data_IF_011930344543
#
_entry.id   IF_011930344543
#
_cell.length_a   1.000
_cell.length_b   1.000
_cell.length_c   1.000
_cell.angle_alpha   90.00
_cell.angle_beta   90.00
_cell.angle_gamma   90.00
#
_symmetry.space_group_name_H-M   'P 1'
#
loop_
_entity.id
_entity.type
_entity.pdbx_description
1 polymer ?
#
# COMPACT_ATOMS: atom_id res chain seq x y z
N UNK A 1 -0.46 -32.99 8.53
CA UNK A 1 -0.26 -31.68 8.94
C UNK A 1 -1.21 -30.73 7.85
N UNK A 2 -2.15 -30.07 8.82
CA UNK A 2 -3.48 -29.73 8.26
C UNK A 2 -3.13 -28.47 7.64
N UNK A 3 -2.99 -28.33 6.01
CA UNK A 3 -3.58 -27.08 5.18
C UNK A 3 -4.41 -26.42 5.97
N UNK A 4 -4.83 -25.01 6.44
CA UNK A 4 -6.15 -24.24 6.47
C UNK A 4 -5.50 -23.89 5.05
N UNK A 5 -6.71 -23.63 4.68
CA UNK A 5 -6.89 -22.84 2.94
C UNK A 5 -8.08 -22.17 3.23
N UNK A 6 -7.93 -20.91 3.36
CA UNK A 6 -9.44 -19.87 3.59
C UNK A 6 -10.08 -19.49 2.34
N UNK A 7 -11.34 -20.40 2.51
CA UNK A 7 -12.33 -19.80 1.55
C UNK A 7 -13.16 -18.64 1.57
N UNK A 8 -12.60 -17.77 0.10
CA UNK A 8 -13.82 -16.29 0.32
C UNK A 8 -14.84 -16.85 -0.68
N UNK A 9 -15.85 -16.33 -0.56
CA UNK A 9 -17.04 -16.32 -1.27
C UNK A 9 -17.69 -15.05 -1.93
N UNK A 10 -17.13 -14.88 -3.02
CA UNK A 10 -18.72 -13.61 -3.85
C UNK A 10 -18.03 -13.46 -4.76
N UNK A 11 -18.81 -13.46 -5.85
CA UNK A 11 -19.04 -13.22 -7.21
C UNK A 11 -19.42 -11.34 -7.00
N UNK A 12 -18.32 -10.53 -7.82
CA UNK A 12 -18.52 -9.16 -8.04
C UNK A 12 -17.98 -8.75 -9.08
N UNK A 13 -19.06 -8.67 -10.08
CA UNK A 13 -18.48 -7.72 -11.55
C UNK A 13 -17.88 -5.96 -11.22
N UNK A 14 -16.65 -6.15 -11.61
CA UNK A 14 -16.14 -5.16 -11.86
C UNK A 14 -14.81 -5.30 -13.04
N UNK A 15 -15.60 -3.99 -14.10
CA UNK A 15 -15.20 -4.22 -15.61
C UNK A 15 -13.91 -4.40 -15.60
N UNK A 16 -12.80 -4.41 -14.79
CA UNK A 16 -11.15 -4.95 -15.64
C UNK A 16 -10.69 -5.65 -14.23
N UNK A 17 -11.31 -5.75 -13.13
CA UNK A 17 -10.77 -6.78 -11.65
C UNK A 17 -11.00 -8.18 -12.36
N UNK A 18 -10.23 -9.18 -12.60
CA UNK A 18 -10.94 -10.70 -12.67
C UNK A 18 -10.38 -11.03 -11.29
N UNK A 19 -11.33 -11.11 -10.59
CA UNK A 19 -11.52 -11.64 -9.35
C UNK A 19 -11.62 -12.81 -9.15
N UNK A 20 -10.90 -13.89 -8.87
CA UNK A 20 -11.02 -15.23 -8.21
C UNK A 20 -11.03 -15.24 -6.66
N UNK A 21 -11.29 -15.22 -5.97
CA UNK A 21 -11.28 -15.25 -4.41
C UNK A 21 -10.70 -13.70 -4.06
N UNK A 22 -8.91 -14.68 -3.65
CA UNK A 22 -8.41 -13.54 -3.10
C UNK A 22 -7.04 -13.24 -4.25
N UNK A 23 -7.51 -13.88 -5.69
CA UNK A 23 -6.35 -13.12 -6.75
C UNK A 23 -6.84 -12.67 -7.48
N UNK A 24 -5.97 -11.56 -7.77
CA UNK A 24 -6.08 -10.34 -8.45
C UNK A 24 -5.67 -10.27 -10.14
N UNK A 25 -6.60 -10.05 -10.69
CA UNK A 25 -5.66 -9.35 -12.29
C UNK A 25 -5.85 -8.06 -12.24
N UNK A 26 -5.08 -7.06 -12.69
CA UNK A 26 -5.50 -5.74 -12.78
C UNK A 26 -4.11 -5.04 -13.99
N UNK A 27 -4.43 -4.64 -14.76
CA UNK A 27 -3.82 -4.35 -16.04
C UNK A 27 -2.80 -5.24 -16.45
N UNK A 28 -1.49 -5.39 -15.94
CA UNK A 28 -0.69 -6.56 -16.44
C UNK A 28 0.10 -6.95 -15.02
N UNK A 29 -0.30 -6.48 -13.60
CA UNK A 29 -0.25 -7.47 -12.58
C UNK A 29 -1.30 -8.48 -12.70
N UNK A 30 -0.65 -9.64 -11.63
CA UNK A 30 -1.33 -10.57 -10.91
C UNK A 30 -0.62 -10.65 -9.52
N UNK A 31 -1.81 -10.79 -8.50
CA UNK A 31 -1.23 -11.00 -7.13
C UNK A 31 -2.38 -11.54 -6.38
N UNK A 32 -2.05 -11.96 -5.20
CA UNK A 32 -2.98 -12.36 -4.53
C UNK A 32 -3.13 -11.67 -2.59
N UNK A 33 -4.39 -11.49 -2.60
CA UNK A 33 -4.68 -10.40 -1.33
C UNK A 33 -5.00 -11.49 -0.35
N UNK A 34 -4.24 -11.56 0.54
CA UNK A 34 -4.19 -12.24 2.19
C UNK A 34 -4.84 -11.61 3.31
N UNK A 35 -5.22 -12.40 4.17
CA UNK A 35 -6.11 -11.75 6.02
C UNK A 35 -5.21 -12.64 6.60
N UNK A 36 -4.38 -11.38 8.25
CA UNK A 36 -3.88 -12.59 8.94
C UNK A 36 -4.17 -11.62 10.00
N UNK A 37 -4.49 -12.44 11.30
CA UNK A 37 -5.32 -11.31 12.40
C UNK A 37 -3.97 -10.70 12.77
N UNK A 38 -2.97 -10.93 12.81
CA UNK A 38 -2.07 -10.12 13.63
C UNK A 38 -1.43 -8.86 12.11
N UNK A 39 -0.90 -9.21 10.99
CA UNK A 39 -0.50 -8.58 10.07
C UNK A 39 -1.27 -7.52 9.02
N UNK A 40 -2.85 -7.86 9.57
CA UNK A 40 -3.73 -7.21 8.49
C UNK A 40 -3.41 -7.88 7.38
N UNK A 41 -3.78 -6.97 6.27
CA UNK A 41 -3.79 -7.33 4.96
C UNK A 41 -2.34 -7.76 4.32
N UNK A 42 -1.93 -8.91 3.48
CA UNK A 42 -1.01 -9.29 3.23
C UNK A 42 -1.04 -9.47 1.49
N UNK A 43 -0.20 -8.88 1.17
CA UNK A 43 0.27 -9.35 -0.69
C UNK A 43 0.70 -10.36 -0.73
N UNK A 44 0.62 -11.22 -2.01
CA UNK A 44 1.60 -12.38 -2.04
C UNK A 44 1.50 -12.12 -3.60
N UNK A 45 2.55 -13.14 -4.08
CA UNK A 45 2.83 -13.83 -5.68
C UNK A 45 2.69 -12.74 -6.64
N UNK A 46 3.24 -11.37 -6.10
CA UNK A 46 3.07 -9.90 -6.74
C UNK A 46 3.73 -10.37 -8.12
N UNK A 47 3.10 -10.42 -9.25
CA UNK A 47 3.92 -10.91 -10.76
C UNK A 47 3.45 -10.01 -11.67
N UNK A 48 4.50 -9.83 -12.86
CA UNK A 48 3.99 -8.79 -13.90
C UNK A 48 4.26 -9.25 -15.12
N UNK A 49 3.15 -9.12 -16.54
CA UNK A 49 3.41 -9.40 -17.45
C UNK A 49 4.42 -8.77 -18.12
N UNK A 50 5.34 -8.94 -18.60
CA UNK A 50 6.59 -8.10 -19.66
C UNK A 50 5.93 -8.58 -20.98
N UNK A 51 5.49 -7.46 -21.42
CA UNK A 51 4.93 -7.75 -23.00
C UNK A 51 6.33 -7.90 -23.94
N UNK A 52 7.69 -7.61 -23.75
CA UNK A 52 8.69 -7.18 -24.31
C UNK A 52 9.18 -8.94 -23.96
N UNK A 53 9.09 -9.52 -23.25
CA UNK A 53 9.72 -10.93 -23.02
C UNK A 53 8.89 -11.73 -22.99
N UNK A 54 7.42 -11.66 -23.00
CA UNK A 54 6.88 -11.97 -23.50
C UNK A 54 6.39 -13.35 -22.30
N UNK A 55 7.07 -12.89 -21.15
CA UNK A 55 6.90 -14.01 -19.94
C UNK A 55 6.41 -12.77 -19.05
N UNK A 56 5.96 -13.85 -17.75
CA UNK A 56 5.61 -13.64 -16.27
C UNK A 56 6.84 -13.34 -15.59
N UNK A 57 7.39 -12.43 -14.97
CA UNK A 57 8.59 -11.71 -14.01
C UNK A 57 7.87 -11.76 -12.66
N UNK A 58 8.45 -12.57 -11.51
CA UNK A 58 7.81 -11.99 -10.39
C UNK A 58 8.86 -10.86 -9.54
N UNK A 59 7.71 -10.32 -8.51
CA UNK A 59 8.29 -9.03 -8.66
C UNK A 59 8.44 -9.09 -6.71
N UNK A 60 7.46 -9.76 -6.43
CA UNK A 60 7.42 -9.98 -4.60
C UNK A 60 6.69 -11.22 -4.30
N UNK A 61 7.14 -11.97 -3.43
CA UNK A 61 6.83 -13.36 -3.06
C UNK A 61 5.82 -12.96 -2.09
N UNK A 62 6.15 -12.03 -0.92
CA UNK A 62 5.37 -11.59 0.14
C UNK A 62 5.55 -10.26 0.84
N UNK A 63 4.51 -9.30 0.75
CA UNK A 63 4.74 -8.44 1.89
C UNK A 63 3.78 -8.12 2.85
N UNK A 64 3.82 -7.25 3.92
CA UNK A 64 3.39 -7.02 4.95
C UNK A 64 3.52 -6.07 5.92
N UNK A 65 2.98 -5.48 6.86
CA UNK A 65 3.65 -4.82 8.28
C UNK A 65 3.52 -5.90 8.90
N UNK A 66 5.21 -6.11 9.37
CA UNK A 66 5.41 -6.94 10.48
C UNK A 66 4.98 -6.19 11.91
N UNK A 67 5.32 -5.11 11.77
CA UNK A 67 5.29 -4.85 13.28
C UNK A 67 5.04 -3.01 13.10
N UNK A 68 4.53 -2.29 14.67
CA UNK A 68 4.66 -0.80 14.55
C UNK A 68 4.67 -0.65 16.02
N UNK A 69 6.34 0.10 16.04
CA UNK A 69 5.91 0.41 17.12
C UNK A 69 5.63 1.71 17.75
N UNK A 70 5.23 2.43 18.53
CA UNK A 70 4.67 3.90 19.04
C UNK A 70 5.10 3.76 20.68
N UNK A 71 6.57 4.91 20.67
CA UNK A 71 6.94 5.02 21.88
C UNK A 71 6.66 6.33 22.22
N UNK A 72 5.77 6.69 23.35
CA UNK A 72 5.57 7.95 23.44
C UNK A 72 7.20 8.88 24.60
N UNK A 73 7.19 9.98 24.77
CA UNK A 73 8.55 10.42 25.02
C UNK A 73 8.43 11.27 26.26
N UNK A 74 7.32 10.93 27.63
CA UNK A 74 7.24 11.14 28.64
C UNK A 74 7.98 10.14 29.73
N UNK A 75 8.72 10.38 30.27
CA UNK A 75 9.42 9.72 31.10
C UNK A 75 8.95 9.28 33.12
N UNK A 76 7.70 10.49 33.02
CA UNK A 76 7.23 9.86 34.40
C UNK A 76 6.28 8.67 34.49
N UNK A 77 5.99 8.35 35.79
CA UNK A 77 5.39 7.54 36.11
C UNK A 77 4.08 6.57 35.54
N UNK A 78 3.42 7.78 35.02
CA UNK A 78 1.89 7.60 34.34
C UNK A 78 2.18 7.51 32.87
N UNK A 79 3.21 7.55 32.38
CA UNK A 79 3.70 7.36 30.65
C UNK A 79 4.84 6.20 30.32
N UNK A 80 6.06 6.15 31.04
CA UNK A 80 7.28 5.69 30.68
C UNK A 80 7.06 4.50 30.07
N UNK A 81 5.72 3.38 30.05
CA UNK A 81 5.75 2.33 30.12
C UNK A 81 5.04 2.28 28.58
N UNK A 82 4.20 3.29 28.22
CA UNK A 82 3.49 3.20 26.88
C UNK A 82 4.15 3.44 25.48
N UNK A 83 4.86 2.63 25.16
CA UNK A 83 5.40 2.04 23.52
C UNK A 83 4.88 0.79 23.52
N UNK A 84 4.22 0.90 22.70
CA UNK A 84 2.89 0.19 21.89
C UNK A 84 3.52 -0.69 20.77
N UNK A 85 3.44 -1.61 20.55
CA UNK A 85 3.72 -2.95 19.25
C UNK A 85 2.66 -3.43 19.03
N UNK A 86 1.91 -2.72 18.19
CA UNK A 86 0.69 -2.93 17.76
C UNK A 86 0.05 -4.01 17.06
N UNK A 87 0.77 -4.80 16.25
CA UNK A 87 0.76 -5.45 15.72
C UNK A 87 0.93 -6.95 16.62
N UNK A 88 2.49 -7.06 17.29
CA UNK A 88 2.75 -7.41 18.09
C UNK A 88 1.72 -8.20 19.10
N UNK A 89 1.24 -6.85 20.00
CA UNK A 89 0.62 -6.98 21.16
C UNK A 89 -1.17 -7.11 21.64
N UNK A 90 -1.78 -6.12 19.71
CA UNK A 90 -3.33 -6.43 20.00
C UNK A 90 -3.74 -6.76 18.20
N UNK A 91 -2.71 -7.06 17.48
CA UNK A 91 -2.46 -7.36 15.87
C UNK A 91 -3.55 -6.65 15.11
N UNK A 92 -3.20 -6.21 14.22
CA UNK A 92 -3.56 -5.24 13.14
C UNK A 92 -4.57 -6.21 12.56
N UNK A 93 -4.83 -7.05 12.27
CA UNK A 93 -6.28 -7.65 11.54
C UNK A 93 -6.93 -7.94 12.52
N UNK A 94 -7.18 -8.03 13.78
CA UNK A 94 -7.98 -7.89 14.74
C UNK A 94 -8.63 -6.76 15.24
N UNK A 95 -7.73 -5.90 14.94
CA UNK A 95 -8.11 -4.19 14.99
C UNK A 95 -8.31 -3.58 14.12
N UNK A 96 -8.65 -4.05 12.79
CA UNK A 96 -9.48 -3.74 11.46
C UNK A 96 -10.61 -3.56 11.59
N UNK A 97 -11.68 -2.42 11.17
CA UNK A 97 -12.78 -2.30 11.71
C UNK A 97 -13.57 -2.43 9.97
N UNK A 98 -14.86 -2.32 9.84
CA UNK A 98 -15.47 -2.42 8.76
C UNK A 98 -15.28 -0.98 8.14
N UNK A 99 -14.46 -0.73 6.89
CA UNK A 99 -14.65 0.18 6.22
C UNK A 99 -16.06 0.88 5.74
N UNK A 100 -16.39 1.92 6.00
CA UNK A 100 -17.74 2.57 5.50
C UNK A 100 -17.68 3.14 3.82
N UNK A 101 -18.37 2.18 3.15
CA UNK A 101 -18.36 3.00 1.74
C UNK A 101 -18.73 4.24 1.54
N UNK A 102 -18.05 5.04 0.21
CA UNK A 102 -18.09 6.59 -0.23
C UNK A 102 -17.50 7.37 1.12
N UNK A 103 -16.94 7.30 1.93
CA UNK A 103 -16.07 7.63 2.70
C UNK A 103 -14.78 7.13 3.26
N UNK A 104 -14.36 6.14 3.28
CA UNK A 104 -13.02 4.80 3.39
C UNK A 104 -12.71 4.46 2.53
N UNK A 105 -13.50 4.49 1.03
CA UNK A 105 -13.22 3.82 -0.21
C UNK A 105 -14.16 4.11 -1.36
N UNK A 106 -14.24 4.78 -2.47
CA UNK A 106 -14.82 5.45 -3.72
C UNK A 106 -15.51 4.13 -3.98
N UNK A 107 -16.56 4.84 -4.78
CA UNK A 107 -18.20 4.27 -5.14
C UNK A 107 -17.62 2.59 -6.02
N UNK A 108 -16.19 2.61 -6.65
CA UNK A 108 -16.02 1.44 -7.41
C UNK A 108 -15.09 0.50 -6.45
N UNK A 109 -15.25 0.82 -5.86
CA UNK A 109 -14.53 -0.36 -4.65
C UNK A 109 -15.57 -1.60 -4.81
N UNK A 110 -14.10 -2.71 -4.54
CA UNK A 110 -14.80 -3.60 -4.37
C UNK A 110 -14.27 -4.25 -3.12
N UNK A 111 -14.82 -5.41 -1.92
CA UNK A 111 -14.94 -5.72 -0.87
C UNK A 111 -14.24 -6.56 -0.42
N UNK A 112 -13.59 -7.04 0.39
CA UNK A 112 -13.52 -8.27 0.93
C UNK A 112 -13.83 -8.56 2.41
N UNK A 113 -14.23 -9.67 3.14
CA UNK A 113 -14.54 -9.90 4.09
C UNK A 113 -13.33 -10.22 4.85
N UNK A 114 -13.29 -10.52 6.47
CA UNK A 114 -12.39 -10.98 6.70
C UNK A 114 -12.84 -11.78 8.57
N UNK A 115 -11.80 -13.17 8.52
CA UNK A 115 -12.60 -14.34 9.25
C UNK A 115 -11.60 -14.29 10.03
N UNK A 116 -11.44 -14.40 11.53
CA UNK A 116 -11.13 -15.04 12.47
C UNK A 116 -11.21 -15.80 13.85
N UNK A 117 -10.44 -16.70 14.38
CA UNK A 117 -11.16 -17.50 15.16
C UNK A 117 -11.36 -16.41 16.91
N UNK A 118 -12.52 -15.99 17.26
CA UNK A 118 -12.90 -15.73 18.65
C UNK A 118 -11.97 -16.08 20.00
N UNK A 119 -11.99 -15.87 20.84
CA UNK A 119 -11.33 -16.14 22.09
C UNK A 119 -11.91 -17.70 22.99
N UNK A 120 -13.49 -17.99 21.88
CA UNK A 120 -14.00 -19.28 22.46
C UNK A 120 -13.84 -20.17 21.74
N UNK A 121 -12.73 -19.58 20.38
CA UNK A 121 -12.15 -20.63 19.21
C UNK A 121 -13.45 -20.74 18.23
N UNK A 122 -14.57 -20.25 18.05
CA UNK A 122 -15.70 -19.79 17.11
C UNK A 122 -15.43 -18.74 15.79
N UNK A 123 -15.42 -19.23 14.52
CA UNK A 123 -15.31 -18.77 13.44
C UNK A 123 -16.13 -17.04 13.91
N UNK A 124 -15.27 -16.25 13.71
CA UNK A 124 -15.89 -14.22 14.40
C UNK A 124 -15.65 -14.00 12.75
N UNK A 125 -16.53 -13.43 11.87
CA UNK A 125 -16.48 -12.86 10.54
C UNK A 125 -16.91 -11.46 10.79
N UNK A 126 -16.27 -10.68 10.14
CA UNK A 126 -16.21 -9.16 9.80
C UNK A 126 -16.17 -8.86 8.18
N UNK A 127 -17.28 -7.67 8.20
CA UNK A 127 -17.45 -7.27 6.48
C UNK A 127 -16.81 -6.22 6.46
N UNK A 128 -16.59 -6.00 4.89
CA UNK A 128 -15.91 -4.75 4.74
C UNK A 128 -14.50 -4.66 5.21
N UNK A 129 -13.54 -5.55 5.31
CA UNK A 129 -12.57 -5.31 5.73
C UNK A 129 -11.40 -4.49 4.99
N UNK A 130 -11.31 -5.41 4.11
CA UNK A 130 -10.63 -4.83 2.91
C UNK A 130 -11.21 -4.27 1.27
N UNK A 131 -10.74 -3.25 1.02
CA UNK A 131 -11.50 -2.62 -0.23
C UNK A 131 -10.53 -2.75 -1.31
N UNK A 132 -10.95 -2.67 -2.54
CA UNK A 132 -9.74 -2.91 -3.89
C UNK A 132 -10.69 -2.25 -4.78
N UNK A 133 -10.16 -1.10 -5.35
CA UNK A 133 -10.21 0.07 -6.23
C UNK A 133 -9.48 0.67 -7.02
N UNK A 134 -9.87 1.08 -7.94
CA UNK A 134 -8.79 1.88 -8.91
C UNK A 134 -9.25 3.54 -8.65
N UNK A 135 -8.06 3.73 -8.26
CA UNK A 135 -7.71 5.76 -8.24
C UNK A 135 -7.91 5.93 -9.90
N UNK A 136 -8.36 6.94 -10.01
CA UNK A 136 -8.30 8.03 -11.08
C UNK A 136 -8.18 9.51 -10.36
N UNK A 137 -7.12 9.84 -10.51
CA UNK A 137 -6.64 10.91 -9.31
C UNK A 137 -6.47 11.80 -10.62
N UNK A 138 -6.21 12.11 -12.13
CA UNK A 138 -6.02 12.90 -12.56
C UNK A 138 -4.70 13.32 -13.17
N UNK A 139 -3.68 12.72 -12.80
CA UNK A 139 -2.22 12.58 -12.71
C UNK A 139 -2.25 12.50 -14.13
N UNK A 140 -0.74 12.76 -14.39
CA UNK A 140 0.08 12.28 -15.97
C UNK A 140 1.05 11.38 -15.91
N UNK A 141 0.67 9.48 -16.52
CA UNK A 141 1.70 8.96 -16.53
C UNK A 141 2.90 9.16 -17.53
N UNK A 142 2.76 10.09 -18.85
CA UNK A 142 4.02 10.11 -19.13
C UNK A 142 3.32 11.47 -20.47
N UNK A 143 3.71 12.57 -20.51
CA UNK A 143 3.40 13.41 -21.49
C UNK A 143 4.55 14.04 -22.27
N UNK A 144 4.53 14.05 -23.62
CA UNK A 144 5.73 14.95 -24.12
C UNK A 144 4.85 15.71 -25.14
N UNK A 145 5.45 17.19 -25.41
CA UNK A 145 5.15 17.78 -26.86
C UNK A 145 6.15 17.65 -27.12
N UNK A 146 5.99 17.47 -28.96
CA UNK A 146 7.14 17.72 -29.91
C UNK A 146 6.47 19.14 -30.56
N UNK A 147 7.71 20.06 -30.72
CA UNK A 147 7.31 21.14 -31.44
C UNK A 147 8.21 21.82 -32.58
N UNK A 148 7.84 22.03 -33.49
CA UNK A 148 8.76 23.14 -34.84
C UNK A 148 9.17 21.86 -35.62
N UNK A 149 8.62 20.78 -36.40
CA UNK A 149 8.79 20.05 -37.39
C UNK A 149 7.67 20.75 -38.72
N UNK A 150 8.78 20.68 -39.77
CA UNK A 150 8.17 21.65 -41.16
C UNK A 150 7.40 19.92 -41.83
N UNK A 151 6.30 20.50 -41.52
CA UNK A 151 5.34 20.01 -42.43
C UNK A 151 5.13 17.96 -42.77
N UNK A 152 6.19 17.47 -42.57
CA UNK A 152 7.09 15.78 -43.32
C UNK A 152 7.21 15.31 -41.63
N UNK A 153 6.27 14.39 -41.37
CA UNK A 153 6.66 13.60 -40.65
C UNK A 153 7.38 12.26 -41.54
N UNK A 154 8.52 12.12 -41.40
CA UNK A 154 9.67 11.28 -41.68
C UNK A 154 9.18 9.79 -40.77
N UNK A 155 8.19 9.14 -40.65
CA UNK A 155 7.65 7.96 -40.74
C UNK A 155 7.22 6.69 -41.50
N UNK A 156 8.06 6.16 -42.23
CA UNK A 156 7.45 4.73 -43.31
C UNK A 156 6.94 3.86 -42.54
N UNK A 157 6.27 4.03 -41.45
CA UNK A 157 5.17 3.36 -40.36
C UNK A 157 4.07 4.11 -39.82
N UNK A 158 2.61 3.95 -40.74
CA UNK A 158 1.95 4.75 -39.52
C UNK A 158 2.10 4.20 -38.07
N UNK A 159 2.65 5.46 -37.17
CA UNK A 159 2.18 5.82 -36.01
C UNK A 159 1.25 4.94 -35.25
N UNK A 160 1.44 3.72 -35.26
CA UNK A 160 0.02 2.47 -34.92
C UNK A 160 0.28 2.28 -33.35
N UNK A 161 1.14 3.23 -32.26
CA UNK A 161 0.90 2.94 -30.79
C UNK A 161 -0.14 3.32 -29.96
N UNK A 162 -0.60 2.08 -30.37
CA UNK A 162 -2.80 2.69 -29.70
C UNK A 162 -3.46 3.37 -30.03
N UNK A 163 -4.44 3.68 -30.56
CA UNK A 163 -5.65 3.59 -30.90
C UNK A 163 -5.57 5.56 -30.05
N UNK A 164 -5.20 6.09 -30.26
CA UNK A 164 -5.28 8.05 -30.08
C UNK A 164 -5.07 8.74 -31.54
N UNK A 165 -6.24 9.74 -31.82
CA UNK A 165 -5.84 10.74 -32.42
C UNK A 165 -5.09 11.63 -31.31
N UNK A 166 -3.35 11.81 -32.04
CA UNK A 166 -3.24 12.75 -31.56
C UNK A 166 -3.43 14.31 -31.88
N UNK A 167 -3.30 14.68 -31.11
CA UNK A 167 -3.69 16.10 -31.01
C UNK A 167 -2.57 16.82 -32.11
N UNK A 168 -3.04 17.29 -33.50
CA UNK A 168 -2.48 18.02 -34.40
C UNK A 168 -2.71 19.37 -34.35
N UNK A 169 -2.02 20.13 -33.35
CA UNK A 169 -2.23 21.95 -33.84
C UNK A 169 -1.00 22.31 -34.43
N UNK A 170 -1.60 23.66 -35.13
CA UNK A 170 0.05 24.39 -35.68
C UNK A 170 -0.20 25.51 -34.76
N UNK A 171 1.13 25.60 -34.30
CA UNK A 171 1.67 27.12 -33.44
C UNK A 171 1.73 28.58 -34.53
N UNK A 172 1.25 29.36 -33.25
CA UNK A 172 1.00 30.34 -33.85
C UNK A 172 2.17 31.17 -35.34
N UNK A 173 3.46 30.18 -35.67
CA UNK A 173 4.22 30.09 -36.63
C UNK A 173 3.78 29.26 -38.06
N UNK A 174 3.13 28.67 -37.73
CA UNK A 174 2.31 27.86 -38.70
C UNK A 174 3.64 26.13 -38.73
N UNK A 175 4.17 26.02 -37.60
CA UNK A 175 4.76 24.97 -37.27
C UNK A 175 3.69 23.94 -36.64
N UNK A 176 3.90 22.46 -37.24
CA UNK A 176 3.71 21.56 -36.57
C UNK A 176 3.74 21.00 -35.46
N UNK A 177 2.90 20.77 -34.19
CA UNK A 177 2.90 20.16 -32.83
C UNK A 177 2.06 19.21 -32.60
N UNK A 178 3.17 18.41 -32.13
CA UNK A 178 2.31 16.63 -31.65
C UNK A 178 2.58 16.31 -30.21
N UNK A 179 1.48 16.47 -29.37
CA UNK A 179 1.11 15.90 -27.62
C UNK A 179 0.76 14.24 -28.08
N UNK A 180 1.39 14.06 -27.21
CA UNK A 180 1.01 12.89 -26.77
C UNK A 180 0.96 12.98 -25.07
N UNK A 181 -0.28 12.19 -24.60
CA UNK A 181 -0.69 12.31 -23.03
C UNK A 181 -1.14 11.30 -22.83
N UNK A 182 -0.67 10.45 -21.58
CA UNK A 182 -1.12 9.15 -21.17
C UNK A 182 -1.65 9.00 -19.62
N UNK A 183 -2.91 9.13 -19.32
CA UNK A 183 -3.42 9.98 -17.94
C UNK A 183 -2.70 8.30 -17.16
N UNK A 184 -2.60 8.58 -15.55
CA UNK A 184 -2.14 7.13 -14.43
C UNK A 184 -3.64 6.89 -13.85
N UNK A 185 -3.35 5.60 -13.73
CA UNK A 185 -4.39 4.82 -13.08
C UNK A 185 -3.88 3.81 -11.78
N UNK A 186 -4.20 3.74 -10.83
CA UNK A 186 -3.29 3.19 -9.86
C UNK A 186 -4.85 2.26 -9.29
N UNK A 187 -4.54 1.19 -8.91
CA UNK A 187 -4.95 -0.11 -8.26
C UNK A 187 -4.71 0.26 -6.53
N UNK A 188 -5.59 0.43 -5.96
CA UNK A 188 -5.41 0.50 -4.49
C UNK A 188 -6.00 -0.68 -3.51
N UNK A 189 -5.53 -1.27 -2.74
CA UNK A 189 -5.57 -2.35 -1.95
C UNK A 189 -5.71 -1.72 -0.17
N UNK A 190 -6.83 -1.49 -0.23
CA UNK A 190 -6.87 -0.64 1.38
C UNK A 190 -7.41 -1.07 2.45
N UNK A 191 -6.84 -1.14 3.72
CA UNK A 191 -8.01 -1.76 4.99
C UNK A 191 -7.72 -0.50 6.33
N UNK A 192 -8.40 -0.44 7.21
CA UNK A 192 -7.76 0.65 8.28
C UNK A 192 -8.03 0.03 9.66
N UNK A 193 -7.15 0.45 10.62
CA UNK A 193 -6.82 -0.32 11.50
C UNK A 193 -6.92 0.44 12.56
N UNK A 194 -7.90 0.43 14.03
CA UNK A 194 -7.88 1.81 14.99
C UNK A 194 -7.61 1.05 16.31
N UNK A 195 -6.04 1.40 16.62
CA UNK A 195 -5.57 0.75 17.83
C UNK A 195 -5.91 2.07 18.62
N UNK A 196 -6.48 1.53 19.67
CA UNK A 196 -7.01 2.78 20.80
C UNK A 196 -7.30 4.16 20.54
N UNK A 197 -6.27 5.33 20.63
CA UNK A 197 -6.79 6.57 20.16
C UNK A 197 -6.45 7.01 18.74
N UNK A 198 -5.92 6.00 17.64
CA UNK A 198 -5.30 6.65 16.47
C UNK A 198 -5.88 5.33 15.70
N UNK A 199 -5.85 5.77 14.37
CA UNK A 199 -6.57 5.40 13.27
C UNK A 199 -5.34 5.34 12.12
N UNK A 200 -5.15 4.03 11.48
CA UNK A 200 -4.27 3.55 10.75
C UNK A 200 -4.99 3.54 9.11
N UNK A 201 -4.85 4.34 8.53
CA UNK A 201 -5.80 4.38 7.07
C UNK A 201 -4.81 4.09 5.78
N UNK A 202 -3.52 3.20 6.31
CA UNK A 202 -2.31 3.46 5.41
C UNK A 202 -1.69 2.34 5.74
N UNK A 203 -1.37 1.46 6.65
CA UNK A 203 -0.31 0.61 7.21
C UNK A 203 0.09 -0.53 6.08
N UNK A 204 1.52 -0.20 5.71
CA UNK A 204 1.98 -0.95 4.87
C UNK A 204 1.73 -2.46 4.25
N UNK A 205 1.74 -2.10 2.89
CA UNK A 205 0.98 -3.48 1.69
C UNK A 205 -0.80 -2.65 2.16
N UNK A 206 -1.52 -2.08 2.67
CA UNK A 206 -1.85 -1.76 3.07
C UNK A 206 -3.03 -0.87 2.12
N UNK A 207 -2.45 -0.01 1.72
CA UNK A 207 -2.80 1.19 0.73
C UNK A 207 -2.14 0.57 -0.69
N UNK A 208 -1.68 -0.68 -1.02
CA UNK A 208 -0.84 -0.48 -2.38
C UNK A 208 -1.39 0.13 -3.23
N UNK A 209 -0.84 0.78 -3.62
CA UNK A 209 -0.67 1.61 -5.59
C UNK A 209 -0.13 1.11 -6.14
N UNK A 210 -0.59 -0.39 -6.83
CA UNK A 210 0.24 -0.64 -8.25
C UNK A 210 0.17 0.65 -9.31
N UNK A 211 0.71 1.35 -9.80
CA UNK A 211 0.77 2.50 -10.69
C UNK A 211 0.84 2.25 -12.12
N UNK A 212 0.14 2.60 -12.79
CA UNK A 212 0.10 3.21 -14.41
C UNK A 212 1.15 4.28 -14.23
N UNK A 213 1.79 4.73 -13.58
CA UNK A 213 2.71 6.03 -13.12
C UNK A 213 2.25 7.35 -13.20
N UNK A 214 3.22 7.63 -11.95
CA UNK A 214 2.91 9.21 -11.71
C UNK A 214 3.86 10.00 -12.14
N UNK A 215 4.02 11.40 -12.56
CA UNK A 215 5.05 12.24 -12.79
C UNK A 215 6.73 12.09 -11.58
N UNK A 216 7.48 11.96 -11.76
CA UNK A 216 8.73 11.61 -11.56
C UNK A 216 8.54 10.03 -11.66
N UNK A 217 7.67 9.03 -11.28
CA UNK A 217 7.67 7.35 -11.26
C UNK A 217 7.75 6.81 -12.59
N UNK A 218 8.39 5.76 -12.50
CA UNK A 218 8.18 5.03 -14.15
C UNK A 218 7.82 3.88 -13.72
N UNK A 219 6.53 3.34 -14.67
CA UNK A 219 5.73 2.12 -14.97
C UNK A 219 6.32 0.79 -13.85
N UNK A 220 5.01 0.85 -13.58
CA UNK A 220 4.87 -0.60 -13.24
C UNK A 220 5.49 -0.71 -11.80
N UNK A 221 6.11 0.72 -11.01
CA UNK A 221 6.28 0.64 -9.27
C UNK A 221 4.75 0.54 -8.81
N UNK A 222 5.68 -0.28 -7.53
CA UNK A 222 4.84 -1.22 -6.44
C UNK A 222 4.71 0.92 -5.51
N UNK A 223 4.19 1.18 -5.82
CA UNK A 223 4.17 2.35 -5.17
C UNK A 223 3.63 2.72 -3.90
N UNK A 224 3.76 3.16 -2.72
CA UNK A 224 3.43 3.41 -1.32
C UNK A 224 3.18 2.15 -0.94
N UNK A 225 4.09 1.96 0.03
CA UNK A 225 3.87 1.59 1.57
C UNK A 225 3.50 2.70 2.20
N UNK A 226 2.31 3.30 1.55
CA UNK A 226 1.91 4.87 2.56
C UNK A 226 1.42 4.77 3.67
N UNK A 227 1.93 4.61 5.36
CA UNK A 227 1.38 4.76 6.37
C UNK A 227 1.05 6.15 6.69
N UNK A 228 -0.62 6.33 6.80
CA UNK A 228 -1.39 6.90 7.12
C UNK A 228 -2.29 6.76 8.28
N UNK A 229 -2.24 8.46 9.07
CA UNK A 229 -2.22 8.30 10.32
C UNK A 229 -3.74 9.52 10.45
N UNK A 230 -4.35 9.21 10.84
CA UNK A 230 -5.85 10.21 12.12
C UNK A 230 -6.14 9.62 13.08
N UNK A 231 -7.11 10.07 13.81
CA UNK A 231 -7.56 9.59 14.76
C UNK A 231 -7.29 10.74 16.01
N UNK A 232 -7.06 10.22 16.89
CA UNK A 232 -7.40 11.06 17.89
C UNK A 232 -5.74 11.36 18.99
N UNK A 233 -5.46 12.64 19.03
CA UNK A 233 -4.08 12.57 20.36
C UNK A 233 -4.79 12.12 21.32
N UNK A 234 -3.51 11.29 22.20
CA UNK A 234 -3.18 10.72 23.21
C UNK A 234 -3.06 12.21 24.44
N UNK A 235 -3.86 12.59 24.88
CA UNK A 235 -3.92 13.60 25.68
C UNK A 235 -3.65 13.64 27.40
N UNK A 236 -2.46 14.17 27.91
CA UNK A 236 -2.10 14.24 28.84
C UNK A 236 -2.50 15.46 29.85
N UNK A 237 -3.69 15.35 30.72
CA UNK A 237 -4.37 16.62 31.72
C UNK A 237 -3.11 17.15 32.54
N UNK A 238 -3.11 18.65 31.91
CA UNK A 238 -2.64 19.25 32.97
C UNK A 238 -3.41 20.73 33.26
N UNK A 239 -2.79 21.54 34.89
CA UNK A 239 -3.74 22.47 34.91
C UNK A 239 -2.76 23.78 34.78
N UNK A 240 -1.87 23.78 33.87
CA UNK A 240 -1.45 24.94 32.33
C UNK A 240 -2.51 25.25 31.46
N UNK A 241 -2.91 26.53 31.52
CA UNK A 241 -3.61 27.30 30.70
C UNK A 241 -2.60 27.72 29.60
N UNK A 242 -1.36 28.22 29.64
CA UNK A 242 -0.69 28.91 28.72
C UNK A 242 0.48 28.05 28.83
N UNK A 243 1.26 28.33 27.36
CA UNK A 243 2.50 27.68 27.30
C UNK A 243 3.93 27.88 28.39
N UNK A 244 3.91 29.23 28.52
CA UNK A 244 4.68 30.04 28.98
C UNK A 244 4.91 29.42 30.50
N UNK A 245 3.78 29.13 31.18
CA UNK A 245 3.63 28.39 32.36
C UNK A 245 4.60 26.86 32.44
N UNK A 246 5.13 26.60 31.24
CA UNK A 246 6.02 25.11 31.13
C UNK A 246 7.34 25.35 31.54
N UNK A 247 8.20 25.30 32.24
CA UNK A 247 9.95 25.69 32.67
C UNK A 247 10.69 24.43 32.52
N UNK A 248 9.60 23.37 32.57
CA UNK A 248 10.64 22.12 32.56
C UNK A 248 11.21 21.58 31.37
N UNK A 249 11.97 20.95 30.72
CA UNK A 249 12.35 20.10 29.77
C UNK A 249 12.82 18.68 29.80
N UNK A 250 11.38 18.08 30.19
CA UNK A 250 11.56 16.36 30.37
C UNK A 250 12.48 15.85 29.28
N UNK A 251 13.44 14.53 29.35
CA UNK A 251 14.13 14.10 28.60
C UNK A 251 14.44 13.02 29.45
N UNK A 252 14.78 11.54 28.47
CA UNK A 252 14.98 10.57 28.66
C UNK A 252 15.40 9.28 28.02
N UNK A 253 15.76 8.45 28.08
CA UNK A 253 15.95 7.12 27.29
C UNK A 253 14.80 6.38 26.36
N UNK A 254 15.30 6.79 25.35
CA UNK A 254 13.79 6.49 23.93
C UNK A 254 13.25 5.09 24.28
N UNK A 255 14.71 3.94 24.29
CA UNK A 255 14.20 2.89 24.01
C UNK A 255 14.95 1.61 24.87
N UNK A 256 14.40 1.01 25.09
CA UNK A 256 15.25 -0.22 25.87
C UNK A 256 16.58 -1.09 25.13
N UNK A 257 18.01 -1.31 25.40
CA UNK A 257 18.40 -1.86 24.81
C UNK A 257 17.77 -3.42 24.09
N UNK A 258 18.51 -3.08 22.97
CA UNK A 258 17.58 -4.51 21.94
C UNK A 258 15.84 -4.44 21.39
N UNK A 259 15.51 -3.49 21.55
CA UNK A 259 14.26 -2.85 21.61
C UNK A 259 14.50 -2.52 20.03
N UNK A 260 13.47 -2.83 19.14
CA UNK A 260 13.12 -2.14 17.57
C UNK A 260 13.42 -0.72 17.78
N UNK A 261 14.06 0.17 17.56
CA UNK A 261 14.77 1.71 17.97
C UNK A 261 14.15 2.49 15.98
N UNK A 262 13.48 3.34 15.95
CA UNK A 262 13.74 4.45 15.15
C UNK A 262 14.75 4.39 14.40
N UNK A 263 15.92 3.90 14.51
CA UNK A 263 17.01 3.14 13.07
C UNK A 263 16.52 2.98 12.28
N UNK A 264 17.21 4.14 11.01
CA UNK A 264 16.53 3.82 9.64
C UNK A 264 17.71 2.57 9.11
N UNK A 265 17.73 1.39 9.49
CA UNK A 265 18.42 0.29 9.14
C UNK A 265 17.34 -0.30 8.30
N UNK A 266 18.15 -0.88 7.49
CA UNK A 266 17.51 -2.06 6.42
C UNK A 266 18.27 -3.11 6.46
N UNK A 267 17.39 -4.15 6.67
CA UNK A 267 17.49 -5.68 7.46
C UNK A 267 17.78 -6.21 6.15
N UNK A 268 18.35 -7.65 6.10
CA UNK A 268 18.34 -8.76 5.04
C UNK A 268 18.43 -9.89 5.26
N UNK A 269 17.58 -10.66 5.79
CA UNK A 269 17.11 -11.88 6.62
C UNK A 269 16.96 -13.25 5.74
N UNK A 270 16.79 -14.29 6.58
CA UNK A 270 16.33 -15.39 5.77
C UNK A 270 14.92 -15.88 6.45
N UNK A 271 13.88 -16.35 6.40
CA UNK A 271 12.89 -17.47 6.66
C UNK A 271 12.24 -16.91 8.21
N UNK A 272 12.42 -15.31 8.58
CA UNK A 272 11.43 -15.05 9.93
C UNK A 272 10.29 -13.88 9.33
N UNK A 273 9.53 -13.98 10.14
CA UNK A 273 8.17 -12.96 10.18
C UNK A 273 7.84 -11.72 10.99
N UNK A 274 8.60 -11.81 12.06
CA UNK A 274 7.92 -10.75 13.23
C UNK A 274 8.98 -9.98 13.70
N UNK A 275 9.05 -9.35 13.05
CA UNK A 275 10.56 -8.24 13.84
C UNK A 275 10.29 -7.78 14.74
N UNK A 276 10.16 -8.03 15.75
CA UNK A 276 10.21 -8.12 17.42
C UNK A 276 10.27 -9.52 18.24
N UNK A 277 9.63 -10.39 17.42
CA UNK A 277 9.75 -11.73 17.67
C UNK A 277 8.47 -12.54 18.07
N UNK A 278 7.98 -13.56 17.85
CA UNK A 278 6.62 -14.06 17.73
C UNK A 278 6.30 -13.60 19.39
N UNK A 279 6.54 -13.77 20.07
CA UNK A 279 5.74 -12.84 21.52
C UNK A 279 6.35 -11.34 21.50
N UNK A 280 5.65 -10.54 21.38
CA UNK A 280 5.59 -8.93 21.43
C UNK A 280 5.30 -8.47 23.25
N UNK A 281 4.35 -8.76 23.96
CA UNK A 281 3.44 -8.56 25.14
C UNK A 281 4.79 -9.15 26.29
N UNK A 282 5.41 -8.13 27.18
CA UNK A 282 6.60 -8.43 27.66
C UNK A 282 7.82 -8.78 27.41
N UNK A 283 8.24 -8.47 25.98
CA UNK A 283 9.32 -9.68 25.38
C UNK A 283 10.41 -8.71 25.96
N UNK A 284 11.63 -9.28 26.09
CA UNK A 284 13.18 -9.23 26.44
C UNK A 284 14.24 -8.58 25.16
N UNK A 285 13.32 -8.71 24.06
CA UNK A 285 14.02 -8.30 22.96
C UNK A 285 15.30 -9.50 22.23
N UNK A 286 15.44 -10.44 22.66
CA UNK A 286 15.86 -11.76 22.69
C UNK A 286 15.53 -12.44 21.36
N UNK A 287 14.22 -12.92 20.29
CA UNK A 287 13.89 -13.56 19.45
C UNK A 287 13.33 -11.69 18.39
N UNK A 288 14.23 -11.04 18.10
CA UNK A 288 13.98 -10.27 17.11
C UNK A 288 14.93 -9.22 15.89
N UNK A 289 14.66 -9.05 15.38
CA UNK A 289 15.52 -8.87 13.71
C UNK A 289 16.74 -8.17 14.06
N UNK A 290 16.87 -7.49 15.11
CA UNK A 290 18.53 -7.35 16.03
C UNK A 290 19.08 -8.32 16.11
N UNK A 291 18.53 -9.69 16.85
CA UNK A 291 18.80 -11.15 17.46
C UNK A 291 19.30 -12.18 16.46
N UNK A 292 18.45 -12.11 15.14
CA UNK A 292 18.42 -12.41 13.99
C UNK A 292 19.81 -11.87 13.27
N UNK A 293 20.48 -10.84 13.53
CA UNK A 293 20.85 -10.53 12.23
C UNK A 293 22.58 -10.25 12.79
N UNK A 294 22.20 -10.85 14.23
CA UNK A 294 24.09 -11.12 14.61
C UNK A 294 24.27 -12.73 14.52
N UNK A 295 23.59 -13.63 13.81
CA UNK A 295 24.02 -14.31 12.81
C UNK A 295 24.98 -14.44 11.53
N UNK A 296 24.77 -13.29 11.21
CA UNK A 296 25.93 -12.68 10.03
C UNK A 296 25.50 -13.89 8.69
N UNK A 297 24.44 -13.82 8.81
CA UNK A 297 24.81 -14.93 7.20
C UNK A 297 24.44 -14.65 6.01
N UNK A 298 25.40 -15.47 5.19
CA UNK A 298 25.70 -15.19 3.84
C UNK A 298 24.16 -14.73 2.93
N UNK A 299 24.04 -13.40 2.09
CA UNK A 299 23.09 -12.81 2.02
C UNK A 299 23.07 -12.67 -0.03
N UNK A 300 24.35 -13.34 -0.53
CA UNK A 300 24.49 -13.38 -1.44
C UNK A 300 23.90 -14.31 -2.49
N UNK A 301 23.39 -14.08 -3.83
CA UNK A 301 22.78 -14.67 -4.89
C UNK A 301 21.55 -15.73 -3.82
N UNK A 302 21.20 -15.18 -2.78
CA UNK A 302 20.23 -16.59 -2.27
C UNK A 302 18.84 -15.88 -1.98
N UNK A 303 17.78 -16.65 -1.48
CA UNK A 303 16.44 -16.31 -0.91
C UNK A 303 17.13 -15.10 -0.01
N UNK A 304 16.41 -14.10 -0.02
CA UNK A 304 16.08 -12.91 0.76
C UNK A 304 15.13 -12.47 0.68
N UNK A 305 15.08 -11.67 2.52
CA UNK A 305 13.99 -10.90 3.07
C UNK A 305 14.17 -9.14 3.01
N UNK A 306 13.86 -8.44 2.77
CA UNK A 306 13.98 -6.95 2.89
C UNK A 306 12.91 -6.54 3.98
N UNK A 307 13.41 -6.15 5.19
CA UNK A 307 12.91 -5.49 5.89
C UNK A 307 13.22 -3.89 5.75
N UNK A 308 12.44 -2.56 6.11
CA UNK A 308 12.75 -1.43 6.01
C UNK A 308 11.40 -0.96 6.62
N UNK A 309 11.88 -0.46 7.44
CA UNK A 309 11.54 0.57 8.75
C UNK A 309 11.34 2.07 7.93
N UNK A 310 9.93 2.47 7.95
CA UNK A 310 9.19 3.72 8.04
C UNK A 310 8.86 4.29 9.42
N UNK A 311 8.79 5.10 9.75
CA UNK A 311 8.41 6.46 10.66
C UNK A 311 8.50 7.50 10.52
N UNK A 312 7.63 8.41 11.99
CA UNK A 312 7.52 9.85 11.64
C UNK A 312 7.93 10.11 13.16
N UNK A 313 8.36 11.10 13.70
CA UNK A 313 8.65 11.76 14.72
C UNK A 313 7.41 12.92 14.83
N UNK A 314 6.37 12.69 16.02
CA UNK A 314 5.26 13.79 15.57
C UNK A 314 5.48 14.44 17.14
N UNK A 315 5.57 15.70 16.42
CA UNK A 315 5.56 16.97 17.19
C UNK A 315 4.13 17.22 16.99
N UNK A 316 3.67 16.82 18.26
CA UNK A 316 1.99 17.32 17.71
C UNK A 316 1.25 19.33 17.88
N UNK A 317 0.58 19.56 16.96
CA UNK A 317 0.27 21.60 16.90
C UNK A 317 -1.45 21.07 17.66
N UNK A 318 -1.43 22.33 17.50
CA UNK A 318 -3.16 22.64 17.43
C UNK A 318 -4.30 21.98 17.08
N UNK A 319 -3.48 22.20 15.62
CA UNK A 319 -4.23 21.53 14.24
C UNK A 319 -4.66 20.33 14.82
N UNK A 320 -4.01 19.63 15.03
CA UNK A 320 -4.40 17.69 15.75
C UNK A 320 -4.93 17.60 16.11
N UNK A 321 -5.79 19.08 17.22
CA UNK A 321 -6.58 18.37 18.34
C UNK A 321 -8.12 19.13 17.62
N UNK A 322 -9.26 18.75 17.55
CA UNK A 322 -9.55 17.71 18.66
C UNK A 322 -9.40 15.98 17.78
N UNK A 323 -9.28 16.33 16.74
CA UNK A 323 -8.87 15.16 15.57
C UNK A 323 -8.21 15.22 14.78
N UNK A 324 -7.17 14.63 14.79
CA UNK A 324 -5.64 15.28 14.04
C UNK A 324 -6.09 14.95 12.30
N UNK A 325 -5.67 15.74 11.27
CA UNK A 325 -5.75 15.54 10.22
C UNK A 325 -5.17 14.01 9.71
N UNK A 326 -5.37 14.00 8.25
CA UNK A 326 -4.52 12.78 7.86
C UNK A 326 -3.14 13.20 7.65
N UNK A 327 -2.25 12.09 8.19
CA UNK A 327 -0.77 12.65 7.50
C UNK A 327 -0.49 11.64 7.05
N UNK A 328 0.32 11.39 6.37
CA UNK A 328 1.12 10.51 5.29
C UNK A 328 2.68 10.43 4.88
N UNK A 329 3.40 9.09 5.28
CA UNK A 329 4.24 9.15 4.64
C UNK A 329 4.67 7.77 3.94
N UNK A 330 5.55 7.71 3.14
CA UNK A 330 5.95 6.12 2.45
C UNK A 330 7.20 5.83 1.74
N UNK A 331 7.11 4.97 0.92
CA UNK A 331 8.22 4.50 -0.10
C UNK A 331 7.66 3.51 -1.23
N UNK A 332 8.71 3.68 -2.31
CA UNK A 332 8.26 3.48 -3.75
C UNK A 332 8.95 1.72 -3.93
N UNK A 333 8.19 1.01 -4.28
CA UNK A 333 9.77 0.04 -4.71
C UNK A 333 9.16 0.15 -6.46
N UNK A 334 10.41 0.82 -6.90
CA UNK A 334 10.44 1.14 -8.31
C UNK A 334 11.45 0.52 -9.39
N UNK A 335 10.89 0.03 -10.74
CA UNK A 335 11.85 -1.22 -11.49
C UNK A 335 12.68 -0.39 -11.88
N UNK A 336 13.98 -0.93 -11.64
CA UNK A 336 15.65 -0.25 -12.36
C UNK A 336 15.99 -1.37 -12.66
N UNK A 337 16.43 -1.09 -13.82
CA UNK A 337 16.95 -1.93 -15.23
C UNK A 337 16.06 -3.41 -15.34
N UNK A 338 14.54 -3.03 -14.96
CA UNK A 338 13.94 -4.91 -14.89
C UNK A 338 13.60 -4.77 -16.37
N UNK A 339 12.97 -4.09 -16.72
CA UNK A 339 12.55 -3.98 -18.31
C UNK A 339 13.61 -3.26 -19.09
N UNK A 340 13.47 -3.97 -20.36
CA UNK A 340 14.33 -3.21 -21.56
C UNK A 340 14.19 -2.13 -22.18
N UNK A 341 12.98 -1.65 -21.50
CA UNK A 341 12.92 0.29 -22.26
C UNK A 341 11.19 0.31 -21.01
N UNK A 342 10.71 1.34 -21.20
CA UNK A 342 9.44 1.78 -20.61
C UNK A 342 8.30 0.86 -21.25
N UNK A 343 8.02 0.25 -20.27
CA UNK A 343 7.31 -0.31 -20.94
C UNK A 343 5.77 0.07 -20.84
N UNK A 344 5.02 1.44 -20.38
CA UNK A 344 3.96 2.12 -20.51
C UNK A 344 3.54 2.27 -22.17
N UNK A 345 4.94 2.16 -22.93
CA UNK A 345 5.31 2.60 -24.53
C UNK A 345 3.76 1.61 -25.26
N UNK A 346 3.76 0.59 -24.85
CA UNK A 346 2.78 -0.86 -25.19
C UNK A 346 1.63 -1.03 -24.26
N UNK A 347 1.63 -0.51 -23.06
CA UNK A 347 0.42 -0.74 -22.29
C UNK A 347 -0.86 0.53 -23.02
N UNK A 348 -2.07 -0.22 -23.51
CA UNK A 348 -3.24 0.35 -23.36
C UNK A 348 -3.34 1.17 -22.53
N UNK A 349 -4.48 2.42 -21.97
CA UNK A 349 -4.75 2.77 -20.80
C UNK A 349 -6.41 1.95 -20.38
N UNK A 350 -6.73 1.93 -19.42
CA UNK A 350 -8.01 1.85 -19.45
C UNK A 350 -8.73 2.23 -19.65
N UNK A 351 -10.08 1.75 -19.70
CA UNK A 351 -11.37 2.51 -20.18
C UNK A 351 -12.22 2.85 -21.86
N UNK A 352 -10.97 2.78 -22.65
CA UNK A 352 -11.36 3.29 -23.35
C UNK A 352 -12.02 2.48 -24.24
N UNK A 353 -12.45 0.85 -24.29
CA UNK A 353 -13.08 0.30 -24.70
C UNK A 353 -13.75 -0.32 -24.94
N UNK A 354 -14.86 0.38 -24.14
CA UNK A 354 -16.36 -0.04 -23.49
C UNK A 354 -17.57 0.45 -24.41
N UNK A 355 -18.14 -0.03 -25.42
CA UNK A 355 -19.85 0.29 -26.06
C UNK A 355 -20.50 0.11 -24.16
N UNK A 356 -21.65 1.12 -24.27
CA UNK A 356 -22.41 1.07 -23.20
C UNK A 356 -23.17 -0.96 -22.77
N UNK A 357 -22.56 -1.20 -21.99
CA UNK A 357 -22.90 -2.24 -21.09
C UNK A 357 -24.16 -2.68 -21.41
N UNK A 358 -24.18 -3.93 -22.47
CA UNK A 358 -25.82 -4.61 -22.90
C UNK A 358 -26.46 -5.55 -21.90
N UNK A 359 -27.00 -5.50 -21.18
CA UNK A 359 -27.95 -5.79 -20.32
C UNK A 359 -28.07 -6.92 -20.30
N UNK A 360 -26.65 -7.96 -20.34
CA UNK A 360 -27.10 -9.76 -20.05
C UNK A 360 -27.72 -9.92 -18.69
N UNK A 361 -29.30 -10.16 -18.93
CA UNK A 361 -30.52 -11.20 -18.51
C UNK A 361 -30.70 -12.15 -18.86
N UNK A 362 -29.72 -13.23 -17.60
CA UNK A 362 -30.49 -14.80 -17.86
C UNK A 362 -31.95 -14.44 -17.29
N UNK A 363 -32.60 -14.73 -18.24
CA UNK A 363 -34.40 -15.41 -18.38
C UNK A 363 -34.11 -16.85 -18.70
N UNK A 364 -34.40 -17.73 -17.78
CA UNK A 364 -34.52 -18.93 -18.12
C UNK A 364 -35.59 -19.51 -18.79
N UNK A 365 -35.42 -19.63 -20.05
CA UNK A 365 -36.57 -20.67 -20.74
C UNK A 365 -36.34 -22.18 -20.92
N UNK A 366 -37.53 -22.29 -20.26
CA UNK A 366 -37.98 -23.71 -19.76
C UNK A 366 -38.25 -24.43 -21.22
N UNK A 367 -37.92 -25.30 -21.59
CA UNK A 367 -38.43 -26.72 -21.95
C UNK A 367 -37.64 -28.17 -21.83
#
# INVERSE_FOLDING_TARGET
MTRQSVLFKKEIDTSLIGLACSYHRWANWEFHVGFDVRAGTVISLASIHDADAGARRRVLYRGFVSEVFVPYMDPVEEWYYRTFLDAGEYGLGLWAFPLQPGADCPANAAYLDGYYAGQDGKPVENKNMICVFERYAGDVAWRHTEAGFPDRLVTNRPCSIGAHEYDRSSDALGLMQITEVRPDVSLVVRMVVSCGNYDYTGLGVQDQRLHQIHGQKQSNSIDALQVSLTGLLEVKGTAYTHADQITEDAHGTLVAENILAVYHDHYVTKAEKWAPGLYADQSTGDDGLAAWSERDRGIRNEDIVLWYTVGIHHIPYQDDFPVMPTVSGGFELRPANFFERNPLLTTRPPGLDQPPLVNCSCTGDSR
#
